data_IF_646465883354
#
_entry.id   IF_646465883354
#
_cell.length_a   1.000
_cell.length_b   1.000
_cell.length_c   1.000
_cell.angle_alpha   90.00
_cell.angle_beta   90.00
_cell.angle_gamma   90.00
#
_symmetry.space_group_name_H-M   'P 1'
#
loop_
_entity.id
_entity.type
_entity.pdbx_description
1 polymer ?
#
# COMPACT_ATOMS: atom_id res chain seq x y z
N UNK A 1 -12.92 -2.05 21.52
CA UNK A 1 -11.51 -2.34 22.01
C UNK A 1 -10.76 -2.40 20.13
N UNK A 2 -10.65 -1.04 20.01
CA UNK A 2 -9.61 -1.17 18.21
C UNK A 2 -8.60 -1.81 18.31
N UNK A 3 -8.76 -2.36 17.63
CA UNK A 3 -7.26 -2.96 17.04
C UNK A 3 -6.00 -2.01 16.48
N UNK A 4 -4.94 -2.37 17.28
CA UNK A 4 -3.74 -0.98 17.03
C UNK A 4 -3.60 -0.70 15.65
N UNK A 5 -3.79 -1.92 14.66
CA UNK A 5 -3.92 -2.07 13.46
C UNK A 5 -4.73 -0.80 12.90
N UNK A 6 -6.28 -0.77 13.16
CA UNK A 6 -7.39 0.08 12.91
C UNK A 6 -6.96 1.78 13.06
N UNK A 7 -6.07 2.16 13.88
CA UNK A 7 -5.24 3.27 14.58
C UNK A 7 -4.22 3.29 13.41
N UNK A 8 -3.40 2.84 13.13
CA UNK A 8 -2.47 2.84 12.23
C UNK A 8 -2.97 3.62 10.65
N UNK A 9 -3.91 2.53 10.50
CA UNK A 9 -4.38 2.96 9.25
C UNK A 9 -5.20 3.99 9.05
N UNK A 10 -5.61 4.74 10.14
CA UNK A 10 -6.24 5.89 10.22
C UNK A 10 -5.07 7.11 10.29
N UNK A 11 -3.84 6.82 10.88
CA UNK A 11 -3.03 7.50 11.04
C UNK A 11 -2.55 8.04 9.42
N UNK A 12 -2.29 6.94 9.19
CA UNK A 12 -1.72 6.74 7.41
C UNK A 12 -2.47 7.23 6.61
N UNK A 13 -3.82 7.27 6.33
CA UNK A 13 -5.21 7.98 5.69
C UNK A 13 -4.55 9.77 5.75
N UNK A 14 -4.72 9.87 7.13
CA UNK A 14 -4.50 10.96 7.62
C UNK A 14 -3.09 11.84 7.37
N UNK A 15 -1.93 10.89 6.38
CA UNK A 15 -1.00 11.43 6.75
C UNK A 15 -0.71 12.07 5.02
N UNK A 16 -1.72 11.03 4.13
CA UNK A 16 -1.91 10.78 2.85
C UNK A 16 -2.59 12.22 2.68
N UNK A 17 -3.83 12.54 3.19
CA UNK A 17 -4.64 13.94 3.17
C UNK A 17 -3.98 15.16 3.64
N UNK A 18 -2.78 14.71 4.50
CA UNK A 18 -1.95 15.78 5.13
C UNK A 18 -0.67 16.56 4.20
N UNK A 19 -0.60 15.67 2.82
CA UNK A 19 0.14 15.78 2.00
C UNK A 19 2.00 15.76 2.52
N UNK A 20 1.55 14.87 3.35
CA UNK A 20 3.39 14.29 3.90
C UNK A 20 3.20 12.47 3.05
N UNK A 21 3.43 12.43 1.60
CA UNK A 21 3.42 10.88 1.24
C UNK A 21 4.62 9.94 1.79
N UNK A 22 5.53 10.99 2.46
CA UNK A 22 6.84 9.68 3.14
C UNK A 22 6.03 9.04 4.12
N UNK A 23 5.76 9.90 5.06
CA UNK A 23 5.14 9.54 6.39
C UNK A 23 3.63 8.54 5.82
N UNK A 24 2.87 9.02 5.19
CA UNK A 24 1.46 8.17 4.81
C UNK A 24 2.38 6.91 4.21
N UNK A 25 3.46 6.54 3.63
CA UNK A 25 3.73 5.54 3.13
C UNK A 25 4.69 4.51 4.11
N UNK A 26 5.71 4.63 4.95
CA UNK A 26 5.93 4.67 6.22
C UNK A 26 5.02 3.68 6.92
N UNK A 27 3.60 4.74 7.36
CA UNK A 27 2.63 4.19 8.08
C UNK A 27 2.14 3.05 7.69
N UNK A 28 1.67 3.24 6.40
CA UNK A 28 0.98 1.96 5.61
C UNK A 28 1.93 0.99 5.73
N UNK A 29 3.55 0.65 5.58
CA UNK A 29 4.38 -0.26 5.55
C UNK A 29 4.53 -0.70 7.20
N UNK A 30 4.05 -0.25 8.13
CA UNK A 30 3.85 -0.63 9.47
C UNK A 30 2.83 -0.91 9.68
N UNK A 31 1.42 -0.69 9.29
CA UNK A 31 0.13 -1.68 9.46
C UNK A 31 0.13 -2.80 8.83
N UNK A 32 1.29 -3.41 7.83
CA UNK A 32 1.41 -4.57 7.31
C UNK A 32 2.55 -5.19 7.60
N UNK A 33 3.23 -4.41 8.84
CA UNK A 33 4.35 -5.17 9.46
C UNK A 33 3.88 -5.63 10.75
N UNK A 34 3.32 -5.03 11.69
CA UNK A 34 2.62 -5.27 12.76
C UNK A 34 1.69 -6.22 12.87
N UNK A 35 0.36 -6.35 11.49
CA UNK A 35 -0.75 -7.28 11.29
C UNK A 35 -0.59 -8.26 9.23
N UNK A 36 0.09 -9.19 9.94
CA UNK A 36 0.16 -9.78 8.18
C UNK A 36 -0.92 -10.26 7.52
N UNK A 37 -2.23 -10.20 8.36
CA UNK A 37 -3.31 -10.86 8.08
C UNK A 37 -4.79 -10.18 8.39
N UNK A 38 -5.47 -9.26 7.00
CA UNK A 38 -6.80 -8.96 7.20
C UNK A 38 -6.70 -8.06 6.00
N UNK A 39 -8.01 -7.54 5.45
CA UNK A 39 -8.73 -6.84 4.49
C UNK A 39 -8.05 -5.31 4.72
N UNK A 40 -7.47 -5.10 5.56
CA UNK A 40 -7.01 -3.21 5.51
C UNK A 40 -5.54 -3.55 4.87
N UNK A 41 -4.95 -5.02 5.09
CA UNK A 41 -3.51 -4.92 4.64
C UNK A 41 -3.38 -5.38 2.96
N UNK A 42 -4.21 -5.72 2.14
CA UNK A 42 -4.27 -5.52 0.95
C UNK A 42 -4.66 -4.02 0.81
N UNK A 43 -5.55 -3.52 1.41
CA UNK A 43 -5.61 -1.44 0.82
C UNK A 43 -4.43 -1.03 1.39
N UNK A 44 -3.95 -1.27 2.85
CA UNK A 44 -2.42 -0.44 2.82
C UNK A 44 -1.64 -0.47 2.22
N UNK A 45 -1.17 -2.22 1.76
CA UNK A 45 -0.24 -2.03 0.45
C UNK A 45 -0.37 -1.64 -0.73
N UNK A 46 -1.61 -1.39 -1.10
CA UNK A 46 -2.22 -0.91 -2.33
C UNK A 46 -2.05 0.99 -2.49
N UNK A 47 -2.46 1.37 -1.37
CA UNK A 47 -1.90 2.69 -1.20
C UNK A 47 -0.81 2.75 -0.90
N UNK A 48 -0.13 2.49 -0.48
CA UNK A 48 1.55 2.99 -0.35
C UNK A 48 1.74 2.39 -1.86
N UNK A 49 1.73 1.36 -2.59
CA UNK A 49 2.20 1.64 -3.81
C UNK A 49 1.42 2.51 -4.41
N UNK A 50 0.46 3.20 -4.85
CA UNK A 50 -0.17 4.31 -5.25
C UNK A 50 0.67 5.45 -4.96
N UNK A 51 0.91 5.50 -3.71
CA UNK A 51 1.56 6.99 -2.96
C UNK A 51 3.07 6.95 -3.53
N UNK A 52 3.97 5.74 -3.54
CA UNK A 52 4.86 5.57 -4.26
C UNK A 52 5.34 5.98 -5.59
N UNK A 53 3.92 5.40 -6.54
CA UNK A 53 4.15 5.27 -7.79
C UNK A 53 3.49 7.50 -7.90
N UNK A 54 2.74 7.97 -7.19
CA UNK A 54 2.32 9.41 -7.81
C UNK A 54 2.93 10.27 -6.82
N UNK A 55 3.26 10.18 -5.82
CA UNK A 55 3.76 11.12 -4.65
C UNK A 55 5.32 11.06 -4.52
N UNK A 56 5.57 10.08 -4.14
CA UNK A 56 7.60 9.65 -4.29
C UNK A 56 7.62 9.74 -5.76
N UNK A 57 7.17 8.99 -6.63
CA UNK A 57 7.31 8.65 -7.94
C UNK A 57 8.80 7.97 -8.44
N UNK A 58 8.56 7.10 -6.80
CA UNK A 58 9.31 5.81 -6.71
C UNK A 58 8.74 4.38 -7.35
N UNK A 59 9.05 4.44 -8.80
CA UNK A 59 8.75 3.47 -8.91
C UNK A 59 8.83 2.24 -8.66
N UNK A 60 10.17 1.73 -8.52
CA UNK A 60 10.37 0.58 -7.47
C UNK A 60 9.98 0.18 -6.38
N UNK A 61 9.46 1.07 -5.58
CA UNK A 61 8.95 0.74 -4.16
C UNK A 61 7.40 0.43 -4.43
N UNK A 62 6.82 1.42 -6.23
CA UNK A 62 5.43 0.80 -6.18
C UNK A 62 5.03 -0.65 -6.74
N UNK A 63 6.39 -1.33 -7.46
CA UNK A 63 6.47 -2.23 -7.99
C UNK A 63 6.66 -2.78 -6.93
N UNK A 64 7.23 -3.32 -5.57
CA UNK A 64 7.44 -4.03 -4.72
C UNK A 64 6.19 -4.22 -4.08
N UNK A 65 5.66 -3.13 -3.59
CA UNK A 65 4.53 -2.93 -2.83
C UNK A 65 3.02 -3.83 -3.37
N UNK A 66 3.20 -3.81 -4.79
CA UNK A 66 1.84 -4.44 -5.81
C UNK A 66 2.12 -5.75 -5.69
N UNK A 67 3.81 -5.93 -6.13
CA UNK A 67 4.44 -7.56 -6.37
C UNK A 67 3.93 -8.38 -4.74
N UNK A 68 3.97 -7.69 -3.50
CA UNK A 68 3.92 -8.15 -2.57
C UNK A 68 2.62 -8.63 -2.35
N UNK A 69 1.62 -7.31 -2.64
CA UNK A 69 -0.09 -7.86 -2.69
C UNK A 69 -0.26 -8.66 -3.49
N UNK A 70 0.40 -9.17 -5.05
CA UNK A 70 0.14 -9.92 -5.75
C UNK A 70 0.53 -11.81 -5.01
N UNK A 71 1.93 -11.95 -4.31
CA UNK A 71 1.95 -12.53 -3.86
C UNK A 71 1.43 -12.99 -2.44
N UNK A 72 1.25 -12.23 -1.71
CA UNK A 72 0.48 -12.56 -0.62
C UNK A 72 -0.71 -12.60 -0.29
N UNK A 73 -1.39 -12.06 -0.96
CA UNK A 73 -3.19 -11.77 -1.59
C UNK A 73 -3.49 -12.40 -2.62
N UNK A 74 -3.34 -13.48 -3.23
CA UNK A 74 -4.04 -13.59 -4.41
C UNK A 74 -4.83 -13.83 -5.44
N UNK A 75 -6.11 -13.32 -4.28
CA UNK A 75 -7.85 -13.47 -4.46
C UNK A 75 -8.15 -11.73 -4.18
N UNK A 76 -7.14 -11.32 -3.63
CA UNK A 76 -7.79 -9.72 -3.14
C UNK A 76 -7.95 -8.86 -4.55
N UNK A 77 -9.35 -7.98 -4.19
CA UNK A 77 -9.37 -7.51 -5.27
C UNK A 77 -9.11 -5.87 -5.60
N UNK A 78 -8.08 -6.20 -5.17
CA UNK A 78 -7.12 -4.94 -5.96
C UNK A 78 -5.67 -5.60 -6.86
N UNK A 79 -5.98 -7.07 -7.14
CA UNK A 79 -5.25 -7.87 -7.58
C UNK A 79 -4.70 -7.16 -9.02
N UNK A 80 -5.89 -7.34 -9.55
CA UNK A 80 -6.23 -6.43 -11.33
C UNK A 80 -5.36 -5.19 -11.31
N UNK A 81 -5.84 -4.26 -10.22
CA UNK A 81 -5.66 -2.76 -10.45
C UNK A 81 -4.17 -2.89 -9.96
N UNK A 82 -3.48 -4.06 -9.43
CA UNK A 82 -2.02 -3.92 -9.27
C UNK A 82 -1.30 -3.88 -10.42
N UNK A 83 -1.84 -4.92 -10.80
CA UNK A 83 -1.48 -5.93 -12.51
C UNK A 83 -1.33 -4.63 -13.58
N UNK A 84 -2.69 -3.71 -13.68
CA UNK A 84 -2.51 -3.14 -14.76
C UNK A 84 -1.61 -1.79 -14.52
N UNK A 85 -1.55 -1.38 -12.84
CA UNK A 85 -0.74 0.18 -12.82
C UNK A 85 1.15 -0.53 -12.76
N UNK A 86 1.47 -2.28 -12.75
CA UNK A 86 2.51 -2.59 -13.09
C UNK A 86 2.94 -2.37 -14.74
N UNK A 87 1.74 -2.86 -15.00
CA UNK A 87 2.12 -2.73 -16.88
C UNK A 87 2.37 -1.19 -17.76
N UNK A 88 1.50 -0.31 -16.78
CA UNK A 88 2.05 1.00 -17.19
C UNK A 88 2.76 1.52 -16.49
N UNK A 89 3.49 1.00 -16.27
CA UNK A 89 5.02 1.13 -15.66
C UNK A 89 6.11 0.62 -16.59
N UNK A 90 5.41 0.02 -17.45
CA UNK A 90 6.37 -0.53 -18.58
C UNK A 90 7.55 -1.28 -18.19
N UNK A 91 7.22 -2.40 -17.30
CA UNK A 91 7.90 -3.56 -16.64
C UNK A 91 7.55 -4.61 -17.49
N UNK A 92 7.97 -5.01 -18.39
CA UNK A 92 7.16 -6.80 -18.86
C UNK A 92 8.49 -7.46 -18.36
#
# INVERSE_FOLDING_TARGET
MSCPSDLQFDLACACEEAGYPKEAFDAFREVVSHNPTGPQIEIALFRAGEIARTSLRDFEKALECYKRLLDEYPYSHWRALCQERMRQLGME
#
